data_IF_860847041127
#
_entry.id   IF_860847041127
#
_cell.length_a   1.000
_cell.length_b   1.000
_cell.length_c   1.000
_cell.angle_alpha   90.00
_cell.angle_beta   90.00
_cell.angle_gamma   90.00
#
_symmetry.space_group_name_H-M   'P 1'
#
loop_
_entity.id
_entity.type
_entity.pdbx_description
1 polymer ?
#
# COMPACT_ATOMS: atom_id res chain seq x y z
N UNK A 1 -4.87 -18.40 -24.99
CA UNK A 1 -4.01 -18.21 -24.17
C UNK A 1 -3.59 -19.55 -24.72
N UNK A 2 -2.20 -19.64 -25.08
CA UNK A 2 -1.27 -20.75 -25.29
C UNK A 2 -0.26 -20.92 -24.01
N UNK A 3 -0.74 -22.23 -23.57
CA UNK A 3 1.00 -22.46 -22.59
C UNK A 3 1.93 -22.47 -23.34
N UNK A 4 2.75 -22.00 -21.98
CA UNK A 4 3.59 -21.14 -22.43
C UNK A 4 5.50 -22.50 -22.50
N UNK A 5 6.30 -21.88 -23.85
CA UNK A 5 6.96 -23.63 -23.79
C UNK A 5 8.11 -23.02 -24.37
N UNK A 6 9.50 -23.41 -24.43
CA UNK A 6 10.53 -23.25 -24.71
C UNK A 6 10.45 -23.26 -26.48
N UNK A 7 10.02 -24.51 -26.67
CA UNK A 7 9.77 -24.30 -28.05
C UNK A 7 9.21 -23.51 -28.86
N UNK A 8 8.03 -22.71 -28.46
CA UNK A 8 7.02 -21.99 -28.56
C UNK A 8 7.70 -20.26 -29.11
N UNK A 9 8.76 -19.93 -27.72
CA UNK A 9 9.51 -18.96 -27.67
C UNK A 9 8.77 -17.76 -26.90
N UNK A 10 7.88 -18.46 -26.37
CA UNK A 10 6.80 -17.48 -25.76
C UNK A 10 7.08 -17.58 -23.90
N UNK A 11 8.15 -18.05 -23.47
CA UNK A 11 8.44 -18.20 -21.80
C UNK A 11 8.87 -16.31 -21.88
N UNK A 12 8.20 -16.15 -20.68
CA UNK A 12 8.72 -14.47 -20.23
C UNK A 12 9.80 -15.36 -19.08
N UNK A 13 11.16 -14.88 -19.29
CA UNK A 13 12.31 -14.78 -18.42
C UNK A 13 12.29 -13.77 -16.99
N UNK A 14 11.90 -14.69 -15.94
CA UNK A 14 11.80 -13.73 -14.82
C UNK A 14 12.89 -12.99 -14.69
N UNK A 15 14.26 -13.14 -14.84
CA UNK A 15 15.69 -12.31 -14.40
C UNK A 15 14.92 -11.20 -15.71
N UNK A 16 15.05 -10.79 -16.96
CA UNK A 16 14.95 -10.34 -17.63
C UNK A 16 13.73 -8.93 -17.16
N UNK A 17 12.43 -9.65 -16.40
CA UNK A 17 11.87 -8.80 -15.64
C UNK A 17 12.27 -8.14 -14.96
N UNK A 18 12.99 -8.98 -13.96
CA UNK A 18 13.46 -8.63 -12.19
C UNK A 18 14.30 -7.11 -12.97
N UNK A 19 15.25 -7.11 -13.85
CA UNK A 19 16.65 -6.66 -14.36
C UNK A 19 15.39 -5.16 -14.76
N UNK A 20 14.55 -5.55 -15.81
CA UNK A 20 13.89 -4.04 -16.07
C UNK A 20 12.88 -3.53 -14.93
N UNK A 21 12.33 -4.31 -14.07
CA UNK A 21 10.79 -4.10 -13.77
C UNK A 21 10.99 -4.12 -11.72
N UNK A 22 11.83 -4.84 -11.36
CA UNK A 22 12.33 -5.20 -10.12
C UNK A 22 11.65 -6.45 -9.36
N UNK A 23 12.47 -6.84 -8.28
CA UNK A 23 12.33 -8.19 -7.93
C UNK A 23 10.54 -8.06 -6.99
N UNK A 24 10.48 -6.57 -6.18
CA UNK A 24 8.89 -6.56 -5.49
C UNK A 24 8.08 -6.32 -6.19
N UNK A 25 8.11 -6.06 -7.83
CA UNK A 25 7.18 -5.72 -8.77
C UNK A 25 6.50 -7.08 -9.58
N UNK A 26 7.78 -7.93 -9.66
CA UNK A 26 7.06 -9.52 -10.29
C UNK A 26 6.68 -10.30 -8.83
N UNK A 27 7.04 -10.28 -7.75
CA UNK A 27 6.61 -10.52 -6.49
C UNK A 27 5.16 -10.29 -6.56
N UNK A 28 5.15 -9.01 -6.54
CA UNK A 28 3.56 -8.38 -6.56
C UNK A 28 2.38 -9.10 -7.63
N UNK A 29 2.79 -8.81 -8.58
CA UNK A 29 2.11 -8.96 -10.02
C UNK A 29 1.75 -11.09 -9.66
N UNK A 30 2.97 -11.18 -9.40
CA UNK A 30 2.63 -12.80 -9.07
C UNK A 30 1.77 -13.31 -8.29
N UNK A 31 1.75 -12.89 -6.99
CA UNK A 31 0.52 -13.24 -5.63
C UNK A 31 -0.75 -12.84 -5.70
N UNK A 32 -0.64 -11.26 -6.72
CA UNK A 32 -1.95 -11.14 -6.67
C UNK A 32 -2.84 -11.36 -7.89
N UNK A 33 -2.27 -11.70 -8.89
CA UNK A 33 -2.53 -12.28 -10.26
C UNK A 33 -3.16 -13.65 -10.44
N UNK A 34 -1.90 -14.66 -9.61
CA UNK A 34 -1.78 -15.84 -9.72
C UNK A 34 -2.78 -16.15 -9.16
N UNK A 35 -4.08 -17.10 -8.68
CA UNK A 35 -4.74 -17.64 -7.76
C UNK A 35 -4.03 -18.72 -7.29
N UNK A 36 -3.33 -19.39 -5.98
CA UNK A 36 -2.73 -20.39 -5.82
C UNK A 36 -3.35 -21.80 -6.46
N UNK A 37 -3.03 -22.83 -6.26
CA UNK A 37 -3.50 -23.79 -6.78
C UNK A 37 -4.20 -23.95 -8.49
N UNK A 38 -4.04 -22.59 -9.55
CA UNK A 38 -4.89 -22.31 -10.86
C UNK A 38 -3.42 -22.40 -11.20
N UNK A 39 -3.76 -22.18 -12.47
CA UNK A 39 -2.88 -21.87 -13.89
C UNK A 39 -2.69 -20.20 -13.84
N UNK A 40 -1.84 -19.62 -14.13
CA UNK A 40 -2.29 -18.14 -14.23
C UNK A 40 -1.81 -17.58 -15.59
N UNK A 41 -2.97 -16.55 -16.22
CA UNK A 41 -2.06 -16.20 -17.51
C UNK A 41 -1.48 -14.64 -17.55
N UNK A 42 -0.06 -15.25 -17.58
CA UNK A 42 1.26 -13.94 -17.38
C UNK A 42 1.05 -13.11 -18.51
N UNK A 43 1.25 -12.00 -18.47
CA UNK A 43 1.47 -11.14 -19.50
C UNK A 43 2.21 -10.26 -19.36
N UNK A 44 3.13 -9.25 -19.48
CA UNK A 44 4.47 -8.37 -19.70
C UNK A 44 3.25 -7.04 -19.69
N UNK A 45 2.03 -6.53 -20.45
CA UNK A 45 1.14 -5.82 -20.43
C UNK A 45 0.18 -5.54 -19.14
N UNK A 46 -0.10 -7.00 -18.61
CA UNK A 46 -0.90 -7.65 -17.45
C UNK A 46 0.14 -6.90 -16.07
N UNK A 47 1.10 -7.05 -16.17
CA UNK A 47 2.34 -7.12 -15.20
C UNK A 47 2.61 -5.29 -14.85
N UNK A 48 2.34 -4.71 -16.28
CA UNK A 48 2.84 -2.99 -16.24
C UNK A 48 1.40 -2.22 -15.44
N UNK A 49 0.24 -3.16 -15.74
CA UNK A 49 -0.77 -2.72 -15.64
C UNK A 49 -0.86 -2.51 -14.30
N UNK A 50 -0.56 -3.74 -14.03
CA UNK A 50 -0.39 -4.15 -12.17
C UNK A 50 0.22 -3.22 -11.22
N UNK A 51 1.13 -3.40 -11.55
CA UNK A 51 2.21 -2.34 -10.91
C UNK A 51 1.65 -0.92 -11.08
N UNK A 52 1.77 -0.43 -12.57
CA UNK A 52 1.32 1.20 -13.01
C UNK A 52 0.15 1.71 -11.79
N UNK A 53 -1.03 0.50 -11.82
CA UNK A 53 -2.64 1.31 -11.19
C UNK A 53 -2.33 1.15 -9.61
N UNK A 54 -1.69 0.18 -9.22
CA UNK A 54 -1.70 -0.50 -7.86
C UNK A 54 -0.51 0.40 -6.77
N UNK A 55 1.20 -0.26 -7.16
CA UNK A 55 1.86 0.40 -6.61
C UNK A 55 2.58 1.66 -7.13
N UNK A 56 2.58 2.09 -8.30
CA UNK A 56 3.35 3.23 -8.84
C UNK A 56 1.96 4.36 -8.33
N UNK A 57 0.76 4.71 -9.17
CA UNK A 57 0.29 5.41 -9.15
C UNK A 57 -1.02 5.42 -7.58
N UNK A 58 -1.32 4.12 -7.39
CA UNK A 58 -1.80 4.06 -6.17
C UNK A 58 -0.82 4.53 -4.29
N UNK A 59 -0.57 3.48 -4.18
CA UNK A 59 0.16 3.52 -2.85
C UNK A 59 1.45 4.23 -2.91
N UNK A 60 2.51 4.07 -4.02
CA UNK A 60 3.49 5.08 -4.16
C UNK A 60 2.99 6.69 -4.12
N UNK A 61 2.17 6.90 -4.76
CA UNK A 61 1.24 8.12 -5.13
C UNK A 61 1.15 9.24 -3.93
N UNK A 62 0.41 7.79 -3.04
CA UNK A 62 -0.10 8.46 -1.91
C UNK A 62 0.98 8.67 -0.90
N UNK A 63 2.17 8.14 -0.63
CA UNK A 63 3.53 7.90 0.01
C UNK A 63 4.04 9.09 -0.32
N UNK A 64 4.26 9.17 -1.64
CA UNK A 64 5.34 10.40 -2.42
C UNK A 64 4.55 12.07 -1.75
N UNK A 65 3.29 11.92 -2.03
CA UNK A 65 2.66 12.77 -1.78
C UNK A 65 2.32 13.48 -0.09
N UNK A 66 2.18 12.50 0.71
CA UNK A 66 1.99 12.73 1.86
C UNK A 66 3.59 13.11 2.68
N UNK A 67 4.46 12.30 2.43
CA UNK A 67 6.13 12.46 2.81
C UNK A 67 6.30 13.92 2.35
N UNK A 68 6.57 14.23 1.07
CA UNK A 68 6.51 15.58 0.78
C UNK A 68 6.04 17.14 1.42
N UNK A 69 4.67 16.15 1.33
CA UNK A 69 3.59 17.86 2.37
C UNK A 69 4.58 18.12 3.86
N UNK A 70 4.72 16.67 4.04
CA UNK A 70 5.15 16.80 5.96
C UNK A 70 6.51 17.31 5.53
N UNK A 71 7.39 16.92 5.24
CA UNK A 71 8.70 17.20 4.59
C UNK A 71 8.98 19.15 4.40
N UNK A 72 7.89 19.78 3.79
CA UNK A 72 7.90 20.71 3.30
C UNK A 72 7.23 21.73 3.83
N UNK A 73 5.89 21.16 4.88
CA UNK A 73 4.89 22.04 5.31
C UNK A 73 5.10 21.73 7.04
N UNK A 74 5.76 20.41 7.40
CA UNK A 74 5.72 20.63 9.25
C UNK A 74 7.45 19.90 9.48
N UNK A 75 8.27 20.56 8.92
CA UNK A 75 9.13 19.94 9.84
C UNK A 75 9.91 18.86 9.87
N UNK A 76 9.15 17.61 8.97
CA UNK A 76 9.07 16.27 9.22
C UNK A 76 8.11 15.72 10.31
N UNK A 77 7.42 16.61 11.46
CA UNK A 77 7.01 16.10 12.15
C UNK A 77 5.27 16.52 12.15
N UNK A 78 4.73 15.31 12.62
CA UNK A 78 3.17 15.80 12.81
C UNK A 78 2.53 15.03 13.93
N UNK A 79 2.22 16.41 14.61
CA UNK A 79 1.28 16.14 16.00
C UNK A 79 0.34 15.26 15.97
N UNK A 80 -0.09 14.43 16.59
CA UNK A 80 -1.56 13.65 16.91
C UNK A 80 -2.21 14.75 17.98
N UNK A 81 -3.50 15.03 17.42
CA UNK A 81 -4.26 15.70 18.39
C UNK A 81 -5.11 14.66 18.83
N UNK A 82 -6.24 15.09 19.95
CA UNK A 82 -7.25 14.47 20.72
C UNK A 82 -8.65 14.48 19.80
N UNK A 83 -8.67 15.43 19.14
CA UNK A 83 -10.24 15.52 18.80
C UNK A 83 -10.65 14.62 16.92
N UNK A 84 -11.16 14.45 17.15
CA UNK A 84 -11.17 13.05 15.85
C UNK A 84 -12.73 13.63 15.44
N UNK A 85 -12.65 13.43 13.91
CA UNK A 85 -13.55 13.75 13.34
C UNK A 85 -14.53 12.94 13.14
N UNK A 86 -15.74 13.31 12.47
CA UNK A 86 -16.73 12.36 12.14
C UNK A 86 -15.91 11.63 10.93
N UNK A 87 -15.83 12.44 9.98
CA UNK A 87 -15.21 12.24 8.80
C UNK A 87 -13.89 10.76 8.97
N UNK A 88 -12.82 11.02 9.95
CA UNK A 88 -11.58 10.67 10.24
C UNK A 88 -12.75 9.15 10.74
N UNK A 89 -13.53 8.93 11.72
CA UNK A 89 -13.92 8.10 12.50
C UNK A 89 -14.83 6.78 11.38
N UNK A 90 -15.29 7.40 10.36
CA UNK A 90 -16.04 7.17 9.42
C UNK A 90 -14.88 6.29 8.09
N UNK A 91 -13.98 7.34 8.10
CA UNK A 91 -12.54 6.93 7.43
C UNK A 91 -11.79 5.09 8.32
N UNK A 92 -11.61 5.87 9.31
CA UNK A 92 -10.72 4.43 9.76
C UNK A 92 -11.49 3.72 10.39
N UNK A 93 -13.11 3.69 10.55
CA UNK A 93 -14.00 1.95 10.13
C UNK A 93 -13.92 1.42 8.74
N UNK A 94 -13.94 2.07 8.16
CA UNK A 94 -14.23 1.50 6.61
C UNK A 94 -12.64 0.81 6.41
N UNK A 95 -11.58 1.11 7.04
CA UNK A 95 -10.56 0.92 6.96
C UNK A 95 -10.17 -0.33 7.78
N UNK A 96 -10.78 -0.44 9.01
CA UNK A 96 -11.03 -1.54 10.21
C UNK A 96 -11.88 -2.71 9.34
N UNK A 97 -12.97 -2.61 8.43
CA UNK A 97 -13.84 -3.52 8.13
C UNK A 97 -12.95 -4.67 7.14
N UNK A 98 -11.71 -3.69 6.12
CA UNK A 98 -11.19 -4.49 5.57
C UNK A 98 -10.07 -5.43 6.32
N UNK A 99 -9.58 -4.86 7.49
CA UNK A 99 -8.66 -5.79 8.02
C UNK A 99 -9.44 -7.05 8.35
N UNK A 100 -10.77 -6.95 8.33
CA UNK A 100 -11.23 -7.98 9.36
C UNK A 100 -10.98 -9.53 9.03
N UNK A 101 -10.96 -9.95 7.45
CA UNK A 101 -10.75 -11.00 6.86
C UNK A 101 -9.14 -11.11 6.49
N UNK A 102 -8.41 -10.66 7.06
CA UNK A 102 -7.07 -10.56 6.13
C UNK A 102 -6.10 -11.77 6.82
N UNK A 103 -6.73 -12.38 8.05
CA UNK A 103 -6.07 -13.27 8.70
C UNK A 103 -6.40 -14.61 8.14
N UNK A 104 -8.24 -14.34 7.94
CA UNK A 104 -8.51 -15.29 6.89
C UNK A 104 -7.75 -16.16 5.75
N UNK A 105 -8.15 -14.98 4.97
CA UNK A 105 -7.34 -14.83 3.74
C UNK A 105 -6.44 -15.48 3.48
N UNK A 106 -5.21 -15.25 4.56
CA UNK A 106 -3.81 -15.86 4.40
C UNK A 106 -4.18 -16.99 4.90
N UNK A 107 -5.04 -17.93 5.64
CA UNK A 107 -5.19 -19.27 6.16
C UNK A 107 -5.35 -19.97 5.37
N UNK A 108 -6.79 -19.35 4.41
CA UNK A 108 -6.94 -20.15 3.36
C UNK A 108 -5.88 -20.04 2.00
N UNK A 109 -5.06 -19.69 2.04
CA UNK A 109 -3.83 -19.58 0.71
C UNK A 109 -4.76 -18.53 0.07
N UNK A 110 -5.51 -17.42 -0.18
CA UNK A 110 -6.69 -16.82 -0.54
C UNK A 110 -5.48 -15.19 -1.07
N UNK A 111 -4.10 -15.42 -1.40
CA UNK A 111 -3.00 -14.27 -1.35
C UNK A 111 -3.71 -12.97 -2.31
N UNK A 112 -4.70 -13.11 -3.50
CA UNK A 112 -5.61 -12.30 -3.89
C UNK A 112 -5.95 -11.06 -3.55
N UNK A 113 -6.83 -12.23 -2.51
CA UNK A 113 -8.20 -11.28 -1.68
C UNK A 113 -7.36 -10.74 -0.80
N UNK A 114 -6.13 -10.94 0.03
CA UNK A 114 -5.78 -10.27 0.84
C UNK A 114 -4.52 -9.03 0.43
N UNK A 115 -4.09 -9.13 -1.28
CA UNK A 115 -3.52 -7.72 -2.08
C UNK A 115 -4.45 -7.07 -1.97
N UNK A 116 -5.87 -7.37 -2.68
CA UNK A 116 -6.59 -6.51 -3.05
C UNK A 116 -7.77 -5.87 -2.03
N UNK A 117 -7.51 -6.55 -0.12
CA UNK A 117 -8.28 -5.84 0.68
C UNK A 117 -6.83 -4.44 1.09
N UNK A 118 -5.80 -4.80 1.22
CA UNK A 118 -4.65 -4.14 1.54
C UNK A 118 -4.61 -3.06 0.70
N UNK A 119 -4.31 -3.25 -0.41
CA UNK A 119 -4.42 -1.85 -1.38
C UNK A 119 -5.40 -1.40 -2.01
N UNK A 120 -6.88 -2.24 -1.77
CA UNK A 120 -8.38 -0.64 -1.72
C UNK A 120 -7.93 0.28 0.13
N UNK A 121 -7.07 -0.18 0.67
CA UNK A 121 -6.72 0.60 2.44
C UNK A 121 -6.02 1.71 1.57
N UNK A 122 -4.63 1.71 0.91
CA UNK A 122 -4.66 2.77 -0.10
C UNK A 122 -5.26 3.85 -0.77
N UNK A 123 -6.10 2.64 -1.47
CA UNK A 123 -7.06 3.99 -2.16
C UNK A 123 -8.23 4.63 -1.18
N UNK A 124 -8.85 4.00 0.09
CA UNK A 124 -9.48 4.82 0.97
C UNK A 124 -8.51 5.89 1.34
N UNK A 125 -7.36 5.68 1.56
CA UNK A 125 -6.42 6.58 2.32
C UNK A 125 -6.08 7.77 1.10
N UNK A 126 -5.77 7.70 -0.48
CA UNK A 126 -6.13 8.65 -0.84
C UNK A 126 -7.13 9.28 -1.20
N UNK A 127 -8.73 8.88 -1.07
CA UNK A 127 -9.70 9.58 -1.18
C UNK A 127 -9.96 9.99 -0.03
N UNK A 128 -9.65 9.90 1.24
CA UNK A 128 -9.82 10.56 2.46
C UNK A 128 -8.87 11.90 2.40
N UNK A 129 -7.71 11.69 1.73
CA UNK A 129 -7.16 13.38 2.20
C UNK A 129 -7.01 14.31 0.81
N UNK A 130 -7.98 13.41 -0.24
CA UNK A 130 -8.32 14.26 -1.45
C UNK A 130 -9.63 15.18 -1.06
N UNK A 131 -10.45 14.22 0.26
CA UNK A 131 -11.95 14.94 0.29
C UNK A 131 -11.80 15.84 1.34
N UNK A 132 -10.39 15.73 2.34
CA UNK A 132 -10.28 16.50 3.39
C UNK A 132 -9.46 17.83 3.09
N UNK A 133 -8.67 17.51 1.85
CA UNK A 133 -7.61 18.63 1.41
C UNK A 133 -7.10 19.19 2.47
N UNK A 134 -5.70 18.36 3.36
CA UNK A 134 -4.95 18.65 4.14
C UNK A 134 -4.48 20.05 3.95
N UNK A 135 -3.73 19.98 2.50
CA UNK A 135 -2.52 21.62 2.25
C UNK A 135 -3.96 22.84 2.63
N UNK A 136 -5.33 22.81 2.45
CA UNK A 136 -5.83 23.67 2.56
C UNK A 136 -6.17 24.65 3.75
N UNK A 137 -5.72 23.66 4.68
CA UNK A 137 -5.51 23.86 6.29
C UNK A 137 -4.52 24.60 6.96
N UNK A 138 -3.47 24.07 6.33
CA UNK A 138 -2.01 24.77 6.89
C UNK A 138 -2.18 26.70 6.87
N UNK A 139 -2.89 27.30 7.25
CA UNK A 139 -3.69 28.64 7.86
C UNK A 139 -4.41 28.74 8.97
N UNK A 140 -5.58 27.97 8.13
CA UNK A 140 -6.52 28.22 8.58
C UNK A 140 -7.46 26.99 9.88
N UNK A 141 -6.68 25.58 10.21
CA UNK A 141 -6.49 24.68 11.01
C UNK A 141 -5.62 23.78 11.29
N UNK A 142 -4.39 23.92 11.61
CA UNK A 142 -3.73 23.35 11.65
C UNK A 142 -3.74 22.35 12.54
N UNK A 143 -4.42 22.46 13.36
CA UNK A 143 -4.68 21.10 14.20
C UNK A 143 -5.77 19.85 13.32
N UNK A 144 -6.57 20.20 12.77
CA UNK A 144 -7.30 19.53 11.95
C UNK A 144 -6.84 18.59 10.87
N UNK A 145 -5.38 19.75 9.99
CA UNK A 145 -4.22 19.60 9.23
C UNK A 145 -3.23 17.72 9.64
N UNK A 146 -2.66 18.44 10.84
CA UNK A 146 -2.38 17.28 11.42
C UNK A 146 -2.89 16.17 11.95
N UNK A 147 -4.00 16.10 12.18
CA UNK A 147 -4.87 14.80 12.70
C UNK A 147 -5.12 13.94 11.15
N UNK A 148 -5.23 14.63 9.86
CA UNK A 148 -5.76 14.05 8.71
C UNK A 148 -4.20 13.24 8.11
N UNK A 149 -3.12 14.43 8.86
CA UNK A 149 -1.39 13.96 8.24
C UNK A 149 -1.30 12.16 8.73
N UNK A 150 -1.68 12.71 10.34
CA UNK A 150 -1.46 11.17 11.38
C UNK A 150 -2.18 10.28 10.81
N UNK A 151 -3.48 10.29 10.71
CA UNK A 151 -4.03 8.99 10.36
C UNK A 151 -3.76 8.81 9.01
N UNK A 152 -3.33 9.76 8.23
CA UNK A 152 -2.37 9.12 6.73
C UNK A 152 -1.45 8.27 6.78
N UNK A 153 -0.24 8.64 7.62
CA UNK A 153 0.95 8.22 7.48
C UNK A 153 0.56 7.00 8.52
N UNK A 154 -0.12 6.61 10.07
CA UNK A 154 -0.37 5.86 10.56
C UNK A 154 -1.04 4.43 9.48
N UNK A 155 -2.15 4.64 8.89
CA UNK A 155 -2.32 3.96 7.33
C UNK A 155 -1.39 3.72 6.35
N UNK A 156 -0.52 4.29 5.88
CA UNK A 156 0.80 4.66 5.49
C UNK A 156 1.76 3.15 5.66
N UNK A 157 1.91 3.24 7.21
CA UNK A 157 2.63 2.15 8.24
C UNK A 157 1.94 0.94 8.12
N UNK A 158 0.31 0.34 8.18
CA UNK A 158 -0.47 -0.20 8.56
C UNK A 158 -0.11 -1.03 6.99
N UNK A 159 -0.46 -0.66 5.73
CA UNK A 159 -0.14 -1.01 4.68
C UNK A 159 1.33 -1.49 4.24
N UNK A 160 1.96 -0.66 4.30
CA UNK A 160 3.76 -1.09 4.51
C UNK A 160 4.26 -2.35 5.19
N UNK A 161 3.55 -2.83 6.22
CA UNK A 161 3.71 -3.65 7.18
C UNK A 161 2.91 -4.92 6.46
N UNK A 162 1.67 -4.51 6.13
CA UNK A 162 1.01 -6.46 5.50
C UNK A 162 1.15 -6.46 4.10
N UNK A 163 2.17 -5.37 3.21
CA UNK A 163 2.60 -5.68 2.11
C UNK A 163 4.16 -6.18 2.37
N UNK A 164 4.62 -5.93 3.47
CA UNK A 164 6.17 -6.27 3.27
C UNK A 164 6.87 -7.57 3.31
N UNK A 165 5.31 -8.77 3.56
CA UNK A 165 6.32 -10.13 3.19
C UNK A 165 6.18 -10.25 1.54
N UNK A 166 5.30 -8.94 0.46
CA UNK A 166 5.35 -9.45 -0.69
C UNK A 166 6.02 -8.42 -1.36
N UNK A 167 6.35 -7.09 -1.12
CA UNK A 167 7.33 -5.93 -1.49
C UNK A 167 8.42 -6.03 -0.47
N UNK A 168 9.24 -6.57 0.18
CA UNK A 168 10.15 -6.15 1.44
C UNK A 168 10.73 -4.90 1.24
N UNK A 169 11.33 -4.74 -0.21
CA UNK A 169 12.33 -3.71 -0.43
C UNK A 169 12.05 -2.45 -0.65
N UNK A 170 10.69 -2.48 -1.70
CA UNK A 170 9.91 -1.02 -1.12
C UNK A 170 8.80 -1.08 0.26
N UNK A 171 8.60 -1.75 0.55
CA UNK A 171 7.81 -1.36 1.86
C UNK A 171 9.06 -0.81 2.66
N UNK A 172 9.82 -1.81 3.61
CA UNK A 172 11.48 -1.24 4.49
C UNK A 172 11.16 0.08 3.80
N UNK A 173 11.85 0.81 2.63
CA UNK A 173 12.17 2.09 2.48
C UNK A 173 10.68 3.17 3.05
N UNK A 174 9.87 2.67 2.64
CA UNK A 174 8.64 3.47 3.41
C UNK A 174 8.45 3.21 5.04
N UNK A 175 8.71 1.94 5.46
CA UNK A 175 8.80 2.19 6.80
C UNK A 175 10.00 2.44 8.01
N UNK A 176 11.05 2.59 7.01
CA UNK A 176 12.06 3.68 7.23
C UNK A 176 11.74 5.37 7.21
N UNK A 177 11.45 5.55 6.12
CA UNK A 177 10.44 6.83 5.58
C UNK A 177 9.93 7.36 6.91
N UNK A 178 9.15 6.57 7.56
CA UNK A 178 8.03 6.64 8.83
C UNK A 178 8.92 6.58 9.67
N UNK A 179 9.84 7.05 9.87
CA UNK A 179 11.28 6.31 11.29
C UNK A 179 10.47 5.44 12.18
N UNK A 180 9.87 4.39 11.87
CA UNK A 180 9.54 3.18 12.25
C UNK A 180 10.34 2.36 13.28
N UNK A 181 10.42 1.52 13.77
CA UNK A 181 11.78 1.16 14.80
C UNK A 181 11.63 -0.20 14.23
N UNK A 182 12.41 -1.05 14.31
CA UNK A 182 12.40 -2.24 13.41
C UNK A 182 11.65 -3.55 14.32
N UNK A 183 11.77 -2.95 16.17
CA UNK A 183 10.53 -3.99 16.58
C UNK A 183 9.06 -3.88 16.55
N UNK A 184 9.28 -2.54 16.00
CA UNK A 184 7.94 -2.38 16.17
C UNK A 184 6.92 -2.51 14.86
N UNK A 185 7.91 -2.86 13.81
CA UNK A 185 7.28 -3.43 12.18
C UNK A 185 6.72 -5.12 12.33
N UNK A 186 6.19 -4.81 12.94
CA UNK A 186 5.08 -6.61 13.15
C UNK A 186 3.52 -6.05 13.44
N UNK A 187 2.48 -7.08 13.48
CA UNK A 187 0.94 -7.41 13.01
C UNK A 187 0.42 -6.24 14.33
N UNK A 188 1.26 -6.30 15.36
CA UNK A 188 0.65 -5.78 16.99
C UNK A 188 0.57 -3.65 16.55
N UNK A 189 1.36 -3.41 15.21
CA UNK A 189 1.54 -2.08 15.02
C UNK A 189 -0.19 -1.72 14.37
N UNK A 190 -0.72 -2.90 14.08
CA UNK A 190 -2.42 -2.58 13.49
C UNK A 190 -3.38 -2.26 14.28
N UNK A 191 -3.20 -2.43 15.64
CA UNK A 191 -3.88 -2.08 16.43
C UNK A 191 -3.86 -1.12 17.20
N UNK A 192 -2.75 0.65 16.41
CA UNK A 192 -2.71 1.05 16.71
C UNK A 192 -3.89 2.72 16.48
#
# INVERSE_FOLDING_TARGET
DEKMSKSKGNILDPIEIIDTYGVDQLRYYLMKEVSHGSDGSISLKNLETCINSDLANNFGNLCQRIFSFVKNNCNNEVIKNTDISSNEKKFLNEIQALTKNLREDINNQNLNNYIKSVIKMSFLTNKYINDEEPWKLKKSDTNKMNNILHASLLQIGKIAILLNPIIPLSTTKILDALNLKKENRNLSFLDN
#
